data_IF_035637110282
#
_entry.id   IF_035637110282
#
_cell.length_a   1.000
_cell.length_b   1.000
_cell.length_c   1.000
_cell.angle_alpha   90.00
_cell.angle_beta   90.00
_cell.angle_gamma   90.00
#
_symmetry.space_group_name_H-M   'P 1'
#
loop_
_entity.id
_entity.type
_entity.pdbx_description
1 polymer ?
#
# COMPACT_ATOMS: atom_id res chain seq x y z
N UNK A 1 10.26 -22.33 11.74
CA UNK A 1 9.05 -21.80 11.03
C UNK A 1 8.13 -23.10 11.39
N UNK A 2 6.78 -22.75 11.76
CA UNK A 2 5.19 -23.68 12.12
C UNK A 2 4.86 -23.40 11.44
N UNK A 3 3.81 -24.58 10.34
CA UNK A 3 2.59 -24.79 9.66
C UNK A 3 1.62 -24.69 10.79
N UNK A 4 1.72 -25.13 12.08
CA UNK A 4 0.78 -25.35 13.27
C UNK A 4 1.22 -24.74 14.53
N UNK A 5 0.45 -23.86 15.21
CA UNK A 5 -0.42 -23.71 16.25
C UNK A 5 -0.06 -24.34 17.38
N UNK A 6 0.63 -25.13 18.55
CA UNK A 6 0.05 -26.11 19.56
C UNK A 6 0.37 -25.17 20.67
N UNK A 7 0.05 -23.81 20.76
CA UNK A 7 0.00 -23.45 22.03
C UNK A 7 -1.20 -23.19 22.80
N UNK A 8 -1.96 -24.43 22.68
CA UNK A 8 -3.38 -24.57 23.39
C UNK A 8 -4.19 -25.54 22.15
N UNK A 9 -5.15 -25.01 21.88
CA UNK A 9 -5.98 -26.03 20.93
C UNK A 9 -4.74 -26.03 19.25
N UNK A 10 -4.52 -27.15 18.88
CA UNK A 10 -4.24 -27.01 17.53
C UNK A 10 -5.12 -26.24 16.40
N UNK A 11 -3.73 -25.78 15.65
CA UNK A 11 -4.57 -24.62 14.48
C UNK A 11 -3.40 -24.40 13.61
N UNK A 12 -3.75 -24.37 12.66
CA UNK A 12 -3.36 -23.99 11.34
C UNK A 12 -3.23 -22.68 11.06
N UNK A 13 -1.67 -22.09 10.58
CA UNK A 13 -1.38 -20.69 10.49
C UNK A 13 -1.12 -20.67 8.94
N UNK A 14 -2.92 -20.47 8.94
CA UNK A 14 -2.85 -20.06 7.44
C UNK A 14 -2.38 -19.49 6.30
N UNK A 15 -1.75 -18.37 7.18
CA UNK A 15 -0.75 -17.86 6.31
C UNK A 15 0.45 -18.12 5.83
N UNK A 16 1.14 -18.51 6.79
CA UNK A 16 2.25 -19.54 6.61
C UNK A 16 1.99 -20.62 5.79
N UNK A 17 0.86 -21.63 5.78
CA UNK A 17 0.24 -22.76 5.32
C UNK A 17 0.25 -22.34 3.25
N UNK A 18 -0.11 -20.92 3.26
CA UNK A 18 -0.89 -20.59 2.34
C UNK A 18 0.96 -19.71 1.49
N UNK A 19 1.87 -19.68 2.03
CA UNK A 19 3.14 -18.69 1.90
C UNK A 19 3.92 -19.95 1.07
N UNK A 20 3.76 -21.62 2.08
CA UNK A 20 4.03 -22.62 1.64
C UNK A 20 3.80 -23.08 0.42
N UNK A 21 2.64 -22.93 -0.10
CA UNK A 21 1.93 -24.06 -0.48
C UNK A 21 1.73 -23.09 -1.79
N UNK A 22 1.89 -21.94 -1.84
CA UNK A 22 2.07 -21.20 -3.29
C UNK A 22 3.53 -20.85 -3.94
N UNK A 23 2.96 -20.54 -5.36
CA UNK A 23 4.42 -20.54 -5.83
C UNK A 23 4.74 -18.86 -5.64
N UNK A 24 4.27 -17.61 -5.64
CA UNK A 24 4.47 -16.57 -5.32
C UNK A 24 3.82 -15.71 -3.97
N UNK A 25 4.59 -15.13 -3.51
CA UNK A 25 3.09 -14.38 -2.28
C UNK A 25 3.66 -12.89 -2.89
N UNK A 26 2.75 -12.24 -2.95
CA UNK A 26 2.40 -10.65 -3.65
C UNK A 26 2.46 -9.74 -2.48
N UNK A 27 3.23 -9.10 -2.04
CA UNK A 27 2.46 -7.44 -1.45
C UNK A 27 1.67 -6.69 -2.93
N UNK A 28 1.16 -6.06 -2.15
CA UNK A 28 0.13 -4.88 -2.69
C UNK A 28 0.92 -3.28 -2.88
N UNK A 29 1.85 -3.41 -2.22
CA UNK A 29 2.14 -2.01 -1.94
C UNK A 29 4.08 -1.93 -1.49
N UNK A 30 4.76 -1.39 -1.85
CA UNK A 30 5.88 -1.85 -2.00
C UNK A 30 6.65 -2.00 -0.29
N UNK A 31 5.51 -0.73 0.61
CA UNK A 31 6.22 -0.97 1.41
C UNK A 31 5.61 -1.81 2.44
N UNK A 32 4.28 -2.38 1.78
CA UNK A 32 3.72 -4.08 2.35
C UNK A 32 4.60 -4.35 2.36
N UNK A 33 4.93 -5.00 1.28
CA UNK A 33 6.06 -6.07 0.72
C UNK A 33 7.15 -5.95 1.64
N UNK A 34 7.82 -4.85 1.73
CA UNK A 34 9.11 -4.81 2.33
C UNK A 34 8.36 -5.60 4.21
N UNK A 35 7.52 -4.69 4.33
CA UNK A 35 6.79 -5.29 5.48
C UNK A 35 6.72 -7.00 5.50
N UNK A 36 6.12 -7.41 5.16
CA UNK A 36 5.54 -8.55 4.83
C UNK A 36 7.42 -9.35 4.88
N UNK A 37 8.48 -9.13 4.14
CA UNK A 37 9.33 -10.07 4.24
C UNK A 37 10.51 -9.51 5.43
N UNK A 38 10.24 -8.66 6.28
CA UNK A 38 10.74 -8.10 7.34
C UNK A 38 10.56 -8.54 8.62
N UNK A 39 9.24 -8.73 8.60
CA UNK A 39 8.32 -8.88 9.93
C UNK A 39 7.69 -10.75 9.80
N UNK A 40 6.03 -10.31 8.73
CA UNK A 40 5.75 -11.03 9.28
C UNK A 40 6.07 -12.79 9.12
N UNK A 41 6.32 -12.34 7.65
CA UNK A 41 6.78 -13.66 6.82
C UNK A 41 8.33 -13.38 6.25
N UNK A 42 9.27 -12.91 7.58
CA UNK A 42 10.92 -13.59 7.32
C UNK A 42 11.47 -14.42 7.21
N UNK A 43 10.92 -15.48 7.88
CA UNK A 43 11.52 -16.92 7.80
C UNK A 43 11.68 -17.29 6.50
N UNK A 44 10.39 -16.94 6.12
CA UNK A 44 9.83 -17.93 4.41
C UNK A 44 10.25 -16.60 3.56
N UNK A 45 10.32 -15.38 3.55
CA UNK A 45 11.72 -14.26 2.81
C UNK A 45 12.76 -14.93 3.01
N UNK A 46 13.25 -15.05 3.81
CA UNK A 46 14.45 -16.06 3.91
C UNK A 46 15.30 -17.16 2.99
N UNK A 47 13.89 -17.91 3.24
CA UNK A 47 14.00 -19.50 2.55
C UNK A 47 13.89 -19.30 1.20
N UNK A 48 12.83 -18.54 0.40
CA UNK A 48 12.18 -18.88 -0.38
C UNK A 48 12.52 -16.84 -0.85
N UNK A 49 12.91 -16.19 -1.09
CA UNK A 49 13.56 -15.20 -1.56
C UNK A 49 12.93 -14.56 -2.72
N UNK A 50 12.61 -15.39 -3.76
CA UNK A 50 12.55 -15.19 -5.45
C UNK A 50 10.86 -15.39 -5.15
N UNK A 51 10.05 -16.10 -4.14
CA UNK A 51 8.80 -16.30 -4.24
C UNK A 51 8.12 -15.19 -4.22
N UNK A 52 9.08 -13.91 -3.28
CA UNK A 52 8.09 -12.59 -2.68
C UNK A 52 8.48 -11.63 -4.26
N UNK A 53 6.89 -10.95 -4.31
CA UNK A 53 7.09 -10.11 -5.46
C UNK A 53 5.99 -9.06 -4.82
N UNK A 54 6.16 -7.84 -5.66
CA UNK A 54 5.49 -6.41 -5.32
C UNK A 54 4.99 -6.10 -6.79
N UNK A 55 3.63 -6.27 -6.76
CA UNK A 55 2.87 -5.67 -7.32
C UNK A 55 1.68 -4.72 -6.82
N UNK A 56 2.13 -3.44 -7.24
CA UNK A 56 1.09 -2.59 -6.34
C UNK A 56 0.38 -2.37 -7.06
N UNK A 57 -0.82 -2.35 -6.24
CA UNK A 57 -2.27 -1.92 -6.47
C UNK A 57 -2.70 -0.76 -7.78
N UNK A 58 -3.48 -0.78 -8.80
CA UNK A 58 -3.72 -0.07 -9.22
C UNK A 58 -4.71 0.77 -8.83
N UNK A 59 -4.42 2.29 -8.42
CA UNK A 59 -5.27 3.41 -8.21
C UNK A 59 -5.69 4.32 -9.52
N UNK A 60 -6.79 5.46 -9.41
CA UNK A 60 -6.37 6.67 -10.13
C UNK A 60 -7.12 7.68 -9.94
N UNK A 61 -6.32 8.01 -8.62
CA UNK A 61 -6.38 8.71 -7.20
C UNK A 61 -7.22 10.27 -8.21
N UNK A 62 -6.95 10.86 -9.21
CA UNK A 62 -6.90 11.93 -10.02
C UNK A 62 -8.70 11.44 -10.76
N UNK A 63 -8.95 10.74 -11.66
CA UNK A 63 -10.06 10.06 -11.59
C UNK A 63 -11.11 10.08 -10.45
N UNK A 64 -10.52 9.32 -9.57
CA UNK A 64 -11.64 9.25 -7.94
C UNK A 64 -12.16 10.72 -7.77
N UNK A 65 -10.81 11.71 -7.52
CA UNK A 65 -11.33 12.94 -7.02
C UNK A 65 -12.35 14.06 -8.39
N UNK A 66 -11.78 14.08 -9.28
CA UNK A 66 -12.21 14.50 -10.08
C UNK A 66 -14.21 14.42 -9.83
N UNK A 67 -14.45 12.71 -10.20
CA UNK A 67 -15.54 12.14 -10.62
C UNK A 67 -16.58 11.94 -9.10
N UNK A 68 -15.47 11.69 -7.90
CA UNK A 68 -16.35 11.72 -6.22
C UNK A 68 -16.58 12.76 -6.15
N UNK A 69 -15.63 13.83 -6.25
CA UNK A 69 -15.52 15.11 -5.48
C UNK A 69 -15.09 16.31 -6.00
N UNK A 70 -16.30 16.53 -7.43
CA UNK A 70 -15.60 17.79 -7.91
C UNK A 70 -15.41 18.95 -6.60
N UNK A 71 -16.07 19.49 -6.50
CA UNK A 71 -16.13 20.50 -5.02
C UNK A 71 -14.72 20.64 -4.99
N UNK A 72 -13.81 19.42 -4.49
CA UNK A 72 -12.05 19.23 -3.87
C UNK A 72 -11.59 19.41 -4.92
N UNK A 73 -11.83 18.87 -6.09
CA UNK A 73 -10.81 19.20 -7.81
C UNK A 73 -11.20 20.59 -7.87
N UNK A 74 -11.96 21.10 -7.91
CA UNK A 74 -12.00 22.64 -8.03
C UNK A 74 -11.44 23.78 -6.82
N UNK A 75 -11.22 23.42 -5.57
CA UNK A 75 -10.78 23.85 -4.84
C UNK A 75 -9.08 23.85 -5.06
N UNK A 76 -8.50 22.74 -5.64
CA UNK A 76 -7.07 22.28 -6.04
C UNK A 76 -7.21 22.84 -7.15
N UNK A 77 -7.75 23.37 -8.04
CA UNK A 77 -7.50 23.59 -9.02
C UNK A 77 -7.68 25.07 -9.84
N UNK A 78 -7.96 25.68 -8.17
CA UNK A 78 -7.95 27.33 -7.84
C UNK A 78 -7.02 27.58 -6.99
N UNK A 79 -6.67 26.82 -5.97
CA UNK A 79 -5.82 27.13 -5.31
C UNK A 79 -4.21 26.43 -5.68
N UNK A 80 -4.08 25.84 -6.51
CA UNK A 80 -2.65 25.13 -7.05
C UNK A 80 -2.65 25.06 -8.88
N UNK A 81 -3.64 25.48 -9.13
CA UNK A 81 -3.59 25.06 -10.78
C UNK A 81 -3.73 23.25 -11.14
N UNK A 82 -4.65 23.14 -12.36
CA UNK A 82 -5.34 22.17 -12.58
C UNK A 82 -4.10 21.34 -12.95
N UNK A 83 -2.76 21.61 -12.92
CA UNK A 83 -1.22 21.14 -13.67
C UNK A 83 -1.24 19.58 -12.33
N UNK A 84 -2.25 19.55 -11.25
CA UNK A 84 -1.74 18.19 -10.08
C UNK A 84 -2.60 17.07 -11.39
N UNK A 85 -3.32 17.20 -11.39
CA UNK A 85 -4.21 16.29 -12.62
C UNK A 85 -3.73 15.60 -13.32
N UNK A 86 -1.93 15.53 -13.86
CA UNK A 86 -1.28 15.43 -14.67
C UNK A 86 -0.18 15.17 -13.95
N UNK A 87 0.36 15.71 -12.73
CA UNK A 87 1.29 15.23 -11.89
C UNK A 87 1.12 15.70 -10.23
N UNK A 88 1.01 14.56 -10.12
CA UNK A 88 0.20 14.27 -8.35
C UNK A 88 1.55 14.97 -7.79
N UNK A 89 2.84 14.58 -7.53
CA UNK A 89 3.33 15.66 -6.73
C UNK A 89 3.77 16.88 -6.11
N UNK A 90 2.64 17.82 -7.13
CA UNK A 90 2.17 18.81 -6.64
C UNK A 90 1.36 19.00 -5.59
N UNK A 91 0.65 18.12 -5.51
CA UNK A 91 -0.25 18.02 -4.37
C UNK A 91 0.45 17.71 -3.35
N UNK A 92 0.96 16.98 -3.06
CA UNK A 92 2.26 16.91 -1.88
C UNK A 92 3.04 18.46 -1.58
N UNK A 93 3.53 18.33 -2.59
CA UNK A 93 4.40 19.78 -2.76
C UNK A 93 3.90 21.18 -2.06
N UNK A 94 2.86 21.05 -3.04
CA UNK A 94 2.29 22.53 -3.10
C UNK A 94 0.56 22.89 -2.36
N UNK A 95 0.36 21.74 -1.96
CA UNK A 95 -1.31 21.90 -0.81
C UNK A 95 -1.06 21.10 0.40
N UNK A 96 -0.02 20.15 0.79
CA UNK A 96 0.09 19.93 1.84
C UNK A 96 1.16 21.30 2.60
N UNK A 97 1.62 21.69 2.60
CA UNK A 97 2.05 23.13 3.09
C UNK A 97 1.05 23.98 3.37
N UNK A 98 -0.07 24.55 2.48
CA UNK A 98 -1.08 25.62 2.62
C UNK A 98 -2.35 24.84 3.33
N UNK A 99 -2.62 23.39 3.62
CA UNK A 99 -3.45 23.07 4.17
C UNK A 99 -2.68 22.92 5.60
N UNK A 100 -1.79 22.67 6.30
CA UNK A 100 -1.14 22.85 6.89
C UNK A 100 -1.02 24.00 7.89
N UNK A 101 -0.56 25.37 7.06
CA UNK A 101 -0.87 26.75 7.48
C UNK A 101 -2.44 27.30 8.03
N UNK A 102 -3.43 26.40 6.74
CA UNK A 102 -4.77 26.72 7.37
C UNK A 102 -4.86 26.26 8.58
N UNK A 103 -4.41 25.03 9.38
CA UNK A 103 -5.04 24.26 9.80
C UNK A 103 -4.64 24.18 11.85
N UNK A 104 -2.92 24.83 11.38
CA UNK A 104 -2.31 25.57 12.08
C UNK A 104 -2.45 26.62 12.71
#
# INVERSE_FOLDING_TARGET
>A
VSLIDEAGEKRVRMAHLATVGCHAVNGVAELHTRLLRETVLRDFASLYPERFRNVTNGVTPRRFLMLANPGLARLLDAAIGGAWARDLGRLRDRWLPRLRESIG
#
